data_IF_724692822839
#
_entry.id   IF_724692822839
#
_cell.length_a   1.000
_cell.length_b   1.000
_cell.length_c   1.000
_cell.angle_alpha   90.00
_cell.angle_beta   90.00
_cell.angle_gamma   90.00
#
_symmetry.space_group_name_H-M   'P 1'
#
loop_
_entity.id
_entity.type
_entity.pdbx_description
1 polymer ?
#
# COMPACT_ATOMS: atom_id res chain seq x y z
N UNK A 1 -18.99 11.16 -38.89
CA UNK A 1 -19.06 10.18 -38.26
C UNK A 1 -18.86 9.09 -38.89
N UNK A 2 -18.05 8.41 -39.16
CA UNK A 2 -17.18 7.00 -40.24
C UNK A 2 -16.03 7.22 -39.57
N UNK A 3 -15.54 6.85 -38.70
CA UNK A 3 -14.22 6.18 -38.22
C UNK A 3 -13.97 4.81 -37.78
N UNK A 4 -15.14 3.83 -37.89
CA UNK A 4 -15.11 2.65 -36.84
C UNK A 4 -15.51 1.71 -37.43
N UNK A 5 -15.51 1.52 -39.23
CA UNK A 5 -16.02 0.35 -39.77
C UNK A 5 -15.01 -0.33 -40.74
N UNK A 6 -14.36 -1.13 -39.98
CA UNK A 6 -13.00 -1.90 -40.36
C UNK A 6 -13.46 -3.17 -39.31
N UNK A 7 -14.08 -4.00 -40.16
CA UNK A 7 -14.26 -5.81 -39.74
C UNK A 7 -13.22 -6.60 -40.38
N UNK A 8 -12.26 -6.55 -39.16
CA UNK A 8 -11.31 -7.74 -39.57
C UNK A 8 -9.96 -8.26 -38.08
N UNK A 9 -10.50 -6.72 -37.04
CA UNK A 9 -9.73 -7.27 -36.02
C UNK A 9 -10.22 -8.40 -34.80
N UNK A 10 -9.91 -9.44 -35.21
CA UNK A 10 -9.90 -10.97 -34.17
C UNK A 10 -9.14 -10.21 -32.90
N UNK A 11 -9.64 -9.72 -31.95
CA UNK A 11 -8.85 -9.26 -30.97
C UNK A 11 -8.90 -10.68 -30.16
N UNK A 12 -7.76 -11.07 -29.76
CA UNK A 12 -7.25 -12.75 -29.01
C UNK A 12 -7.64 -11.92 -27.76
N UNK A 13 -8.53 -11.01 -27.00
CA UNK A 13 -8.63 -11.09 -25.92
C UNK A 13 -9.07 -12.38 -24.59
N UNK A 14 -9.79 -13.26 -25.56
CA UNK A 14 -10.31 -14.67 -24.71
C UNK A 14 -8.69 -15.24 -24.59
N UNK A 15 -7.62 -14.95 -25.38
CA UNK A 15 -6.59 -16.11 -25.00
C UNK A 15 -5.45 -15.26 -24.52
N UNK A 16 -5.61 -13.93 -24.44
CA UNK A 16 -4.65 -13.12 -23.88
C UNK A 16 -5.17 -13.08 -21.66
N UNK A 17 -6.91 -13.17 -21.83
CA UNK A 17 -7.31 -13.60 -20.61
C UNK A 17 -6.76 -14.69 -19.66
N UNK A 18 -6.34 -16.10 -20.66
CA UNK A 18 -5.94 -17.14 -20.09
C UNK A 18 -4.62 -16.86 -19.54
N UNK A 19 -3.76 -16.54 -20.79
CA UNK A 19 -2.10 -16.35 -20.27
C UNK A 19 -2.22 -14.99 -18.75
N UNK A 20 -3.36 -14.76 -19.01
CA UNK A 20 -3.61 -13.73 -17.51
C UNK A 20 -3.76 -14.57 -16.74
N UNK A 21 -1.85 -14.64 -15.71
CA UNK A 21 -1.92 -14.78 -14.45
C UNK A 21 -2.21 -13.80 -13.59
N UNK A 22 -3.47 -14.45 -12.20
CA UNK A 22 -3.70 -13.19 -11.65
C UNK A 22 -1.96 -13.30 -10.80
N UNK A 23 -1.29 -12.20 -10.87
CA UNK A 23 -0.19 -12.46 -10.02
C UNK A 23 -0.84 -11.81 -8.71
N UNK A 24 -1.24 -13.30 -7.43
CA UNK A 24 -1.79 -13.11 -6.17
C UNK A 24 -0.82 -12.16 -5.66
N UNK A 25 -0.72 -10.61 -5.45
CA UNK A 25 0.28 -9.79 -4.70
C UNK A 25 -0.51 -9.34 -3.38
N UNK A 26 -0.01 -10.33 -2.45
CA UNK A 26 -0.39 -10.05 -1.43
C UNK A 26 0.30 -9.25 -0.84
N UNK A 27 -0.78 -7.96 -0.61
CA UNK A 27 -0.06 -6.42 -0.49
C UNK A 27 -0.81 -6.22 0.82
N UNK A 28 0.03 -5.36 2.10
CA UNK A 28 -0.48 -4.37 3.07
C UNK A 28 -0.69 -2.90 2.81
N UNK A 29 -1.69 -2.34 3.43
CA UNK A 29 -1.81 -1.32 3.57
C UNK A 29 -1.21 -0.29 4.70
N UNK A 30 -0.13 0.45 4.19
CA UNK A 30 0.56 1.29 5.55
C UNK A 30 0.07 2.80 5.23
N UNK A 31 -0.23 2.74 6.21
CA UNK A 31 -0.84 4.75 6.30
C UNK A 31 0.24 5.70 7.02
N UNK A 32 0.36 6.45 6.17
CA UNK A 32 1.35 7.88 6.47
C UNK A 32 0.83 9.04 6.87
N UNK A 33 1.47 9.39 8.70
CA UNK A 33 0.56 9.88 9.53
C UNK A 33 1.78 10.83 9.73
N UNK A 34 2.81 11.15 9.02
CA UNK A 34 4.01 12.61 8.92
C UNK A 34 3.18 13.77 8.85
N UNK A 35 2.20 13.96 8.21
CA UNK A 35 1.37 15.42 8.68
C UNK A 35 0.55 15.19 9.23
N UNK A 36 0.20 16.56 9.77
CA UNK A 36 -0.25 16.82 10.82
C UNK A 36 -2.45 16.49 10.44
N UNK A 37 -2.60 16.69 9.64
CA UNK A 37 -3.84 16.39 9.01
C UNK A 37 -3.82 14.77 8.76
N UNK A 38 -3.15 13.51 8.72
CA UNK A 38 -3.28 12.58 8.46
C UNK A 38 -2.98 12.09 9.75
N UNK A 39 -2.35 12.26 10.82
CA UNK A 39 -2.17 11.91 12.11
C UNK A 39 -3.74 12.62 13.00
N UNK A 40 -4.35 13.20 12.44
CA UNK A 40 -5.57 14.15 13.27
C UNK A 40 -6.52 12.69 12.45
N UNK A 41 -6.48 12.28 11.27
CA UNK A 41 -7.68 11.42 10.74
C UNK A 41 -7.35 10.40 11.42
N UNK A 42 -5.72 9.59 11.36
CA UNK A 42 -5.54 8.56 12.10
C UNK A 42 -6.41 8.54 13.27
N UNK A 43 -5.75 9.39 14.13
CA UNK A 43 -6.44 9.73 15.38
C UNK A 43 -8.28 9.58 15.44
N UNK A 44 -8.71 10.17 14.48
CA UNK A 44 -10.08 10.15 14.61
C UNK A 44 -10.68 8.74 14.43
N UNK A 45 -9.96 7.84 13.44
CA UNK A 45 -10.52 6.53 13.12
C UNK A 45 -10.12 5.60 14.26
N UNK A 46 -9.13 5.54 15.31
CA UNK A 46 -9.46 4.98 16.17
C UNK A 46 -10.22 5.34 17.16
N UNK A 47 -10.48 6.78 17.38
CA UNK A 47 -11.60 7.00 18.19
C UNK A 47 -13.06 6.19 17.82
N UNK A 48 -13.36 6.68 16.42
CA UNK A 48 -14.74 6.60 15.97
C UNK A 48 -14.99 5.12 15.06
N UNK A 49 -13.67 4.43 14.72
CA UNK A 49 -14.19 3.06 14.19
C UNK A 49 -13.53 3.86 12.63
N UNK A 50 -13.61 2.91 12.02
CA UNK A 50 -13.35 2.91 10.00
C UNK A 50 -14.72 2.94 9.68
N UNK A 51 -15.12 3.88 9.88
CA UNK A 51 -16.42 4.21 9.05
C UNK A 51 -15.95 4.79 7.46
N UNK A 52 -16.74 4.36 6.79
CA UNK A 52 -16.89 5.09 4.91
C UNK A 52 -15.96 6.04 4.54
N UNK A 53 -17.06 7.31 5.40
CA UNK A 53 -16.38 8.55 5.34
C UNK A 53 -14.73 8.59 5.84
N UNK A 54 -14.52 8.11 6.62
CA UNK A 54 -13.33 8.16 7.57
C UNK A 54 -11.94 7.27 6.65
N UNK A 55 -12.72 6.54 6.26
CA UNK A 55 -11.55 5.61 5.59
C UNK A 55 -11.39 6.50 3.78
N UNK A 56 -12.52 6.54 3.68
CA UNK A 56 -12.24 7.69 2.35
C UNK A 56 -11.52 9.06 2.48
N UNK A 57 -11.36 9.48 3.13
CA UNK A 57 -11.00 10.32 4.37
C UNK A 57 -8.75 10.38 4.63
N UNK A 58 -8.96 8.76 4.77
CA UNK A 58 -7.16 8.32 5.47
C UNK A 58 -6.43 7.61 3.39
N UNK A 59 -7.80 7.61 2.70
CA UNK A 59 -6.91 6.15 1.77
C UNK A 59 -5.63 7.49 0.94
N UNK A 60 -5.91 8.92 1.09
CA UNK A 60 -4.62 9.70 0.44
C UNK A 60 -3.58 9.52 1.31
N UNK A 61 -3.53 9.32 2.62
CA UNK A 61 -2.52 9.19 3.19
C UNK A 61 -2.03 7.15 3.25
N UNK A 62 -2.86 6.84 2.53
CA UNK A 62 -2.17 4.76 2.35
C UNK A 62 -1.31 4.50 1.30
N UNK A 63 -0.16 4.00 1.57
CA UNK A 63 0.62 3.13 0.32
C UNK A 63 0.15 1.53 0.71
N UNK A 64 0.50 0.98 -0.87
CA UNK A 64 0.79 -0.29 -0.76
C UNK A 64 2.18 -1.28 -1.03
N UNK A 65 2.44 -1.99 0.24
CA UNK A 65 3.28 -2.83 0.05
C UNK A 65 3.53 -4.46 -0.14
N UNK A 66 4.41 -4.40 -0.65
CA UNK A 66 3.98 -5.98 -0.81
C UNK A 66 4.95 -6.76 0.10
N UNK A 67 4.40 -7.98 0.47
CA UNK A 67 4.42 -8.62 1.70
C UNK A 67 6.35 -8.93 1.87
N UNK A 68 7.29 -9.02 0.65
CA UNK A 68 8.34 -9.08 1.15
C UNK A 68 9.00 -8.47 1.46
N UNK A 69 8.57 -6.21 1.10
CA UNK A 69 8.80 -5.35 1.98
C UNK A 69 8.39 -5.05 2.86
N UNK A 70 6.98 -5.50 3.09
CA UNK A 70 6.43 -5.36 4.68
C UNK A 70 7.11 -6.09 5.72
N UNK A 71 6.91 -7.33 5.38
CA UNK A 71 7.82 -8.33 6.22
C UNK A 71 9.14 -7.66 6.90
N UNK A 72 10.19 -7.03 5.89
CA UNK A 72 10.96 -6.05 6.35
C UNK A 72 11.03 -4.95 7.72
N UNK A 73 10.35 -4.31 7.13
CA UNK A 73 9.52 -3.10 7.56
C UNK A 73 8.85 -3.77 8.77
N UNK A 74 7.95 -3.94 9.31
CA UNK A 74 7.51 -4.88 10.38
C UNK A 74 8.33 -5.50 11.30
N UNK A 75 9.21 -6.42 11.01
CA UNK A 75 10.30 -6.90 11.41
C UNK A 75 11.20 -6.16 12.33
N UNK A 76 11.63 -4.45 11.17
CA UNK A 76 12.65 -3.48 12.22
C UNK A 76 11.85 -2.75 12.78
N UNK A 77 10.64 -3.11 13.43
CA UNK A 77 9.46 -2.45 13.80
C UNK A 77 9.00 -1.37 13.77
N UNK A 78 9.21 -0.57 12.36
CA UNK A 78 8.62 0.76 11.84
C UNK A 78 7.33 0.63 11.62
N UNK A 79 5.88 -0.61 11.68
CA UNK A 79 5.14 -0.75 11.01
C UNK A 79 4.29 -1.21 12.67
N UNK A 80 3.05 -0.77 12.76
CA UNK A 80 2.01 -1.29 13.90
C UNK A 80 0.80 -1.46 13.28
N UNK A 81 0.01 -2.57 13.47
CA UNK A 81 -1.32 -2.77 13.16
C UNK A 81 -2.05 -1.48 13.67
N UNK A 82 -3.33 -0.48 13.05
CA UNK A 82 -3.81 0.27 13.49
C UNK A 82 -5.12 0.00 14.55
N UNK A 83 -5.43 -1.35 14.48
CA UNK A 83 -6.39 -1.94 14.98
C UNK A 83 -6.12 -3.60 15.01
N UNK A 84 -6.84 -4.06 15.92
CA UNK A 84 -6.44 -5.19 16.53
C UNK A 84 -7.63 -6.66 15.47
N UNK A 85 -8.39 -6.09 15.14
CA UNK A 85 -9.24 -6.85 13.86
C UNK A 85 -9.27 -6.10 12.58
N UNK A 86 -8.43 -5.88 12.71
CA UNK A 86 -8.20 -4.93 11.40
C UNK A 86 -7.05 -5.53 10.16
N UNK A 87 -7.47 -6.93 9.67
CA UNK A 87 -6.38 -7.34 8.49
C UNK A 87 -5.74 -6.55 7.64
N UNK A 88 -4.93 -6.30 7.39
CA UNK A 88 -3.67 -5.60 6.53
C UNK A 88 -3.95 -4.38 6.06
N UNK A 89 -3.61 -3.34 7.91
CA UNK A 89 -3.63 -1.85 7.49
C UNK A 89 -2.76 -1.61 9.43
N UNK A 90 -1.59 -1.02 8.25
CA UNK A 90 -0.84 -0.55 9.55
C UNK A 90 -0.59 0.90 9.41
N UNK A 91 0.09 1.44 10.44
CA UNK A 91 0.78 2.75 10.62
C UNK A 91 2.11 2.78 10.45
N UNK A 92 2.72 3.86 10.32
CA UNK A 92 4.23 4.20 10.31
C UNK A 92 4.84 4.34 11.43
N UNK A 93 5.45 3.89 12.15
CA UNK A 93 6.10 4.30 13.63
C UNK A 93 7.22 5.36 13.65
N UNK A 94 7.90 5.01 12.46
CA UNK A 94 9.39 5.57 12.31
C UNK A 94 8.82 6.92 11.24
N UNK A 95 8.18 8.20 11.81
CA UNK A 95 8.15 8.81 10.89
C UNK A 95 9.76 9.78 9.68
N UNK A 96 10.53 9.42 10.03
CA UNK A 96 12.09 9.50 9.94
C UNK A 96 11.93 9.07 8.44
N UNK A 97 11.66 7.74 8.18
CA UNK A 97 11.52 6.95 7.12
C UNK A 97 10.10 7.16 6.07
N UNK A 98 9.53 8.41 5.82
CA UNK A 98 9.03 8.82 5.16
C UNK A 98 9.35 10.62 4.87
N UNK A 99 9.66 11.03 3.38
CA UNK A 99 9.54 12.40 3.51
C UNK A 99 9.12 12.79 2.15
N UNK A 100 8.41 13.82 2.09
CA UNK A 100 7.32 14.61 0.89
C UNK A 100 8.13 14.20 -0.57
N UNK A 101 9.74 14.32 -0.65
CA UNK A 101 10.78 14.60 -1.54
C UNK A 101 10.59 13.27 -2.00
N UNK A 102 11.01 11.78 -1.38
CA UNK A 102 11.46 11.04 -1.50
C UNK A 102 10.44 9.45 -1.38
N UNK A 103 9.11 9.89 -0.46
CA UNK A 103 8.46 9.20 0.16
C UNK A 103 8.63 7.79 1.18
N UNK A 104 8.17 6.75 0.78
CA UNK A 104 8.46 5.76 2.03
C UNK A 104 9.79 5.28 1.67
N UNK A 105 10.71 5.13 2.82
CA UNK A 105 12.37 4.76 2.53
C UNK A 105 11.86 2.82 2.58
N UNK A 106 12.40 2.23 1.90
CA UNK A 106 12.13 0.81 1.48
C UNK A 106 13.50 0.01 2.16
N UNK A 107 14.67 0.88 1.79
CA UNK A 107 16.11 0.42 2.19
C UNK A 107 15.74 0.49 3.86
N UNK A 108 16.15 -0.83 4.43
CA UNK A 108 16.20 -1.09 5.49
C UNK A 108 17.70 -2.09 5.83
N UNK A 109 18.44 -1.34 6.11
CA UNK A 109 20.26 -1.83 6.03
C UNK A 109 19.91 -2.75 7.19
N UNK A 110 19.47 -4.09 7.37
CA UNK A 110 19.88 -5.28 7.97
C UNK A 110 20.74 -5.42 8.93
N UNK A 111 21.79 -4.27 8.11
CA UNK A 111 23.62 -4.64 9.72
C UNK A 111 23.65 -6.51 8.68
N UNK A 112 23.41 -6.97 7.76
CA UNK A 112 23.93 -8.26 7.92
C UNK A 112 24.70 -8.23 6.27
N UNK A 113 26.22 -7.84 6.90
CA UNK A 113 27.04 -8.42 6.24
C UNK A 113 27.58 -9.59 5.62
N UNK A 114 26.98 -10.45 4.80
CA UNK A 114 27.29 -11.56 4.07
C UNK A 114 28.32 -11.44 3.47
N UNK A 115 29.86 -11.75 4.88
CA UNK A 115 31.15 -12.17 3.84
C UNK A 115 31.08 -13.27 3.04
N UNK A 116 31.52 -13.54 2.13
CA UNK A 116 31.94 -14.63 0.87
C UNK A 116 33.13 -14.52 0.86
#
# INVERSE_FOLDING_TARGET
>A
MDEFTNKKIKYRFAQVGKDFRLIEQNTKTVFINCEEEADKILRELKVKGFTRSGMRNATQYCVTVYDQTFDKMYGAGMLKPIAENMEDFYELTDESRYTEEMGLELEIDNGMVLFF
#
